data_IF_384332448436
#
_entry.id   IF_384332448436
#
_cell.length_a   1.000
_cell.length_b   1.000
_cell.length_c   1.000
_cell.angle_alpha   90.00
_cell.angle_beta   90.00
_cell.angle_gamma   90.00
#
_symmetry.space_group_name_H-M   'P 1'
#
loop_
_entity.id
_entity.type
_entity.pdbx_description
1 polymer ?
#
# COMPACT_ATOMS: atom_id res chain seq x y z
N UNK A 1 -12.67 17.44 -9.82
CA UNK A 1 -11.15 17.34 -11.02
C UNK A 1 -10.15 16.29 -11.12
N UNK A 2 -9.73 15.77 -11.80
CA UNK A 2 -8.79 14.73 -12.10
C UNK A 2 -7.70 15.19 -11.84
N UNK A 3 -7.12 14.45 -11.20
CA UNK A 3 -6.10 14.24 -9.84
C UNK A 3 -5.03 12.97 -11.08
N UNK A 4 -6.41 12.26 -12.25
CA UNK A 4 -5.62 11.05 -12.64
C UNK A 4 -4.33 10.92 -13.24
N UNK A 5 -3.78 12.56 -14.33
CA UNK A 5 -2.62 12.60 -14.45
C UNK A 5 -1.91 12.91 -14.26
N UNK A 6 -1.90 13.73 -12.92
CA UNK A 6 -0.92 14.15 -11.82
C UNK A 6 -0.37 13.53 -11.12
N UNK A 7 1.10 13.68 -10.75
CA UNK A 7 1.63 13.04 -9.45
C UNK A 7 1.06 13.33 -8.55
N UNK A 8 0.82 12.84 -7.32
CA UNK A 8 0.80 12.95 -6.31
C UNK A 8 2.06 14.34 -5.58
N UNK A 9 1.50 14.84 -4.82
CA UNK A 9 3.05 15.05 -4.13
C UNK A 9 3.36 14.53 -2.79
N UNK A 10 4.46 14.31 -2.54
CA UNK A 10 4.92 13.47 -1.15
C UNK A 10 4.35 14.13 -0.19
N UNK A 11 3.52 15.23 0.43
CA UNK A 11 2.94 15.77 0.69
C UNK A 11 1.48 15.51 1.23
N UNK A 12 0.86 14.89 0.04
CA UNK A 12 -0.28 13.97 -0.24
C UNK A 12 -0.06 12.73 0.21
N UNK A 13 1.07 12.45 0.28
CA UNK A 13 1.29 11.07 1.10
C UNK A 13 0.34 10.63 2.17
N UNK A 14 -0.60 9.85 2.63
CA UNK A 14 -1.48 9.19 3.29
C UNK A 14 -0.71 8.32 4.34
N UNK A 15 -0.16 7.54 3.59
CA UNK A 15 0.22 6.14 4.10
C UNK A 15 0.97 5.52 3.61
N UNK A 16 1.62 4.25 3.78
CA UNK A 16 2.86 3.73 3.43
C UNK A 16 2.90 2.52 3.89
N UNK A 17 3.01 1.40 3.17
CA UNK A 17 2.66 0.10 2.99
C UNK A 17 3.58 -1.03 2.87
N UNK A 18 4.09 -1.84 3.65
CA UNK A 18 5.04 -2.65 3.21
C UNK A 18 4.61 -4.01 2.90
N UNK A 19 5.14 -4.71 2.16
CA UNK A 19 4.66 -6.00 1.48
C UNK A 19 5.88 -6.79 1.26
N UNK A 20 5.77 -8.54 1.36
CA UNK A 20 6.87 -9.30 1.35
C UNK A 20 6.33 -9.98 1.20
N UNK A 21 6.61 -11.13 -0.15
CA UNK A 21 6.72 -12.55 0.08
C UNK A 21 4.84 -12.85 -1.02
N UNK A 22 4.49 -11.31 -1.48
CA UNK A 22 2.95 -11.36 -2.61
C UNK A 22 3.34 -11.52 -3.82
N UNK A 23 4.70 -11.96 -4.26
CA UNK A 23 4.81 -12.00 -5.29
C UNK A 23 6.33 -10.65 -5.76
N UNK A 24 6.38 -10.31 -7.18
CA UNK A 24 6.98 -9.21 -7.99
C UNK A 24 5.99 -7.75 -7.84
N UNK A 25 6.59 -7.19 -8.17
CA UNK A 25 5.66 -5.41 -8.05
C UNK A 25 4.31 -5.44 -9.10
N UNK A 26 5.21 -5.84 -10.50
CA UNK A 26 3.77 -6.00 -11.05
C UNK A 26 2.46 -7.10 -11.07
N UNK A 27 2.70 -8.22 -10.41
CA UNK A 27 2.25 -9.15 -9.44
C UNK A 27 1.00 -8.81 -8.48
N UNK A 28 1.80 -7.57 -7.36
CA UNK A 28 1.30 -7.33 -6.10
C UNK A 28 0.33 -6.05 -7.28
N UNK A 29 0.78 -5.04 -7.90
CA UNK A 29 -0.09 -4.32 -8.25
C UNK A 29 -1.22 -5.16 -9.01
N UNK A 30 -1.14 -6.29 -9.78
CA UNK A 30 -2.31 -6.66 -10.00
C UNK A 30 -3.40 -6.83 -9.28
N UNK A 31 -3.09 -7.99 -8.53
CA UNK A 31 -4.28 -8.26 -7.00
C UNK A 31 -4.53 -7.07 -6.66
N UNK A 32 -4.07 -5.85 -5.97
CA UNK A 32 -4.26 -5.06 -5.67
C UNK A 32 -5.59 -4.14 -6.71
N UNK A 33 -5.18 -3.93 -8.04
CA UNK A 33 -6.14 -3.53 -8.69
C UNK A 33 -7.71 -4.35 -8.95
N UNK A 34 -7.07 -5.43 -9.46
CA UNK A 34 -8.31 -6.24 -9.38
C UNK A 34 -9.27 -6.13 -7.92
N UNK A 35 -8.56 -6.37 -7.01
CA UNK A 35 -9.24 -6.80 -5.59
C UNK A 35 -9.94 -5.68 -5.34
N UNK A 36 -9.36 -4.42 -5.67
CA UNK A 36 -9.73 -2.96 -5.08
C UNK A 36 -10.65 -2.13 -6.09
N UNK A 37 -11.03 -2.83 -7.49
CA UNK A 37 -11.31 -2.29 -8.51
C UNK A 37 -10.68 -0.89 -9.04
N UNK A 38 -9.36 -1.11 -8.75
CA UNK A 38 -8.97 0.03 -9.07
C UNK A 38 -8.20 0.02 -10.95
N UNK A 39 -8.08 1.29 -11.49
CA UNK A 39 -7.58 1.11 -12.83
C UNK A 39 -5.78 1.38 -13.20
N UNK A 40 -5.29 0.71 -13.46
CA UNK A 40 -4.16 0.75 -14.02
C UNK A 40 -3.73 1.54 -14.68
N UNK A 41 -2.91 2.87 -14.80
CA UNK A 41 -2.54 4.03 -15.45
C UNK A 41 -0.87 4.12 -15.34
N UNK A 42 -0.10 3.65 -15.91
CA UNK A 42 1.30 3.12 -16.38
C UNK A 42 1.86 2.56 -14.69
N UNK A 43 2.01 3.11 -13.93
CA UNK A 43 2.68 2.43 -12.51
C UNK A 43 1.80 2.98 -11.58
N UNK A 44 0.93 3.52 -11.58
CA UNK A 44 -0.30 3.77 -10.57
C UNK A 44 -1.58 3.35 -10.67
N UNK A 45 -2.67 3.00 -9.85
CA UNK A 45 -3.77 2.11 -9.82
C UNK A 45 -4.67 3.19 -9.29
N UNK A 46 -5.62 3.72 -9.82
CA UNK A 46 -6.32 4.92 -9.68
C UNK A 46 -7.79 4.19 -9.32
N UNK A 47 -8.93 5.00 -8.30
CA UNK A 47 -10.15 4.94 -8.63
C UNK A 47 -10.34 4.77 -7.62
N UNK A 48 -12.38 5.36 -7.70
CA UNK A 48 -13.02 5.79 -6.26
C UNK A 48 -12.20 7.05 -5.05
N UNK A 49 -11.32 7.68 -5.87
CA UNK A 49 -10.78 8.50 -5.38
C UNK A 49 -9.26 8.19 -4.28
N UNK A 50 -8.88 7.12 -4.63
CA UNK A 50 -7.89 6.41 -3.84
C UNK A 50 -6.72 6.18 -5.32
N UNK A 51 -5.28 6.50 -5.08
CA UNK A 51 -4.08 6.00 -5.93
C UNK A 51 -3.22 5.78 -5.24
N UNK A 52 -2.91 4.49 -5.78
CA UNK A 52 -1.44 3.54 -4.59
C UNK A 52 -0.46 3.45 -6.15
N UNK A 53 1.07 3.68 -5.68
CA UNK A 53 1.77 3.53 -6.19
C UNK A 53 2.43 2.18 -5.50
N UNK A 54 2.71 1.05 -6.70
CA UNK A 54 3.72 -0.01 -6.14
C UNK A 54 4.48 0.21 -6.48
N UNK A 55 5.87 -0.03 -5.47
CA UNK A 55 7.30 0.06 -5.68
C UNK A 55 8.70 -0.89 -5.52
N UNK A 56 9.02 -0.87 -5.61
CA UNK A 56 10.78 -1.26 -4.62
C UNK A 56 11.30 -0.79 -3.80
N UNK A 57 10.84 -1.46 -2.36
CA UNK A 57 11.72 -0.61 -1.20
C UNK A 57 12.60 -0.70 -1.18
N UNK A 58 13.52 0.77 -1.27
CA UNK A 58 14.64 1.31 -1.42
C UNK A 58 15.58 0.37 -0.10
N UNK A 59 14.91 0.46 0.74
CA UNK A 59 15.58 -0.42 2.16
C UNK A 59 15.78 -1.62 2.09
N UNK A 60 14.91 -2.31 1.00
CA UNK A 60 14.65 -3.89 0.70
C UNK A 60 16.22 -4.59 1.13
N UNK A 61 16.33 -5.63 2.06
CA UNK A 61 17.66 -6.29 2.33
C UNK A 61 18.64 -5.57 3.00
N UNK A 62 18.38 -4.20 3.45
CA UNK A 62 19.19 -3.44 4.34
C UNK A 62 19.28 -3.66 5.90
N UNK A 63 18.16 -4.49 6.03
CA UNK A 63 18.59 -5.43 7.42
C UNK A 63 17.68 -6.28 7.89
N UNK A 64 17.31 -6.86 8.96
CA UNK A 64 16.82 -8.32 9.49
C UNK A 64 15.40 -7.80 9.36
N UNK A 65 14.65 -8.78 7.99
CA UNK A 65 13.45 -8.97 7.63
C UNK A 65 12.39 -9.34 8.55
N UNK A 66 13.37 -10.63 9.56
CA UNK A 66 12.32 -11.40 10.75
C UNK A 66 11.97 -9.69 11.97
N UNK A 67 12.53 -9.34 12.02
CA UNK A 67 12.73 -8.29 13.20
C UNK A 67 11.45 -7.95 13.74
N UNK A 68 10.91 -8.85 14.69
CA UNK A 68 9.04 -8.59 15.38
C UNK A 68 9.04 -7.37 15.15
N UNK A 69 9.92 -6.28 15.29
CA UNK A 69 9.49 -4.31 15.38
C UNK A 69 9.55 -4.12 14.16
N UNK A 70 10.81 -3.77 13.54
CA UNK A 70 11.28 -3.22 12.43
C UNK A 70 11.74 -3.90 10.90
N UNK A 71 11.49 -5.18 10.98
CA UNK A 71 11.67 -6.09 10.06
C UNK A 71 10.81 -5.59 8.55
N UNK A 72 9.32 -4.87 8.95
CA UNK A 72 8.60 -4.46 7.98
C UNK A 72 9.41 -3.31 7.13
N UNK A 73 10.34 -3.20 7.46
CA UNK A 73 10.92 -1.77 6.98
C UNK A 73 11.99 -1.98 5.92
N UNK A 74 11.99 -3.58 5.84
CA UNK A 74 13.21 -4.63 5.24
C UNK A 74 12.65 -5.43 3.94
N UNK A 75 11.10 -5.22 3.99
CA UNK A 75 10.17 -5.96 2.97
C UNK A 75 10.08 -5.59 1.65
N UNK A 76 10.15 -6.42 0.83
CA UNK A 76 10.63 -5.97 -0.89
C UNK A 76 9.68 -5.23 -1.45
N UNK A 77 8.53 -5.13 -1.23
CA UNK A 77 7.76 -3.95 -1.83
C UNK A 77 7.08 -2.58 -1.02
N UNK A 78 6.74 -1.32 -1.65
CA UNK A 78 6.27 -0.91 -0.89
C UNK A 78 4.77 -0.10 -1.45
N UNK A 79 4.03 0.05 -0.72
CA UNK A 79 2.80 0.35 -1.59
C UNK A 79 2.79 2.33 -0.74
N UNK A 80 2.37 2.55 -1.80
CA UNK A 80 1.97 4.68 -1.06
C UNK A 80 0.69 4.76 -1.87
N UNK A 81 0.24 5.02 -0.36
CA UNK A 81 -1.53 5.36 -0.74
C UNK A 81 -1.59 6.89 -0.61
N UNK A 82 -2.46 7.57 -1.45
CA UNK A 82 -2.90 8.76 -1.80
C UNK A 82 -4.01 8.90 -1.99
N UNK A 83 -5.10 9.70 -1.40
CA UNK A 83 -6.62 9.94 -1.46
C UNK A 83 -7.11 11.43 -1.15
N UNK A 84 -8.06 11.33 -2.00
CA UNK A 84 -8.69 12.68 -2.49
C UNK A 84 -9.18 12.62 -0.85
N UNK A 85 -9.04 14.56 -0.99
CA UNK A 85 -9.31 15.58 0.46
C UNK A 85 -10.66 15.11 0.72
N UNK A 86 -11.69 14.67 0.40
CA UNK A 86 -12.91 14.32 0.26
C UNK A 86 -13.44 12.83 0.72
N UNK A 87 -12.28 11.88 1.00
CA UNK A 87 -12.36 10.76 1.31
C UNK A 87 -11.71 10.62 2.82
N UNK A 88 -13.20 10.06 3.24
CA UNK A 88 -13.21 10.07 4.80
C UNK A 88 -12.26 9.33 5.61
N UNK A 89 -11.28 9.67 6.42
CA UNK A 89 -10.82 9.12 7.38
C UNK A 89 -11.02 7.54 7.88
N UNK A 90 -11.81 7.09 8.28
CA UNK A 90 -12.48 5.70 8.17
C UNK A 90 -12.41 5.07 6.90
N UNK A 91 -13.03 5.50 6.11
CA UNK A 91 -12.78 4.92 4.67
C UNK A 91 -11.22 4.34 4.23
N UNK A 92 -10.38 5.00 4.50
CA UNK A 92 -9.02 5.27 3.93
C UNK A 92 -8.37 4.49 4.71
N UNK A 93 -8.68 4.10 6.22
CA UNK A 93 -8.18 3.29 6.90
C UNK A 93 -8.65 1.90 6.63
N UNK A 94 -9.98 1.72 6.12
CA UNK A 94 -10.91 0.74 5.84
C UNK A 94 -10.29 0.03 4.29
N UNK A 95 -10.31 0.50 3.63
CA UNK A 95 -8.94 0.49 1.91
C UNK A 95 -7.76 -0.12 2.42
N UNK A 96 -7.03 0.53 3.23
CA UNK A 96 -5.65 0.03 3.78
C UNK A 96 -5.31 -1.49 4.15
N UNK A 97 -6.74 -1.44 5.26
CA UNK A 97 -6.95 -2.75 5.73
C UNK A 97 -7.15 -3.84 4.91
N UNK A 98 -8.06 -3.65 3.81
CA UNK A 98 -8.45 -4.24 2.63
C UNK A 98 -7.60 -4.89 2.09
N UNK A 99 -6.67 -3.82 2.21
CA UNK A 99 -5.42 -4.09 1.06
C UNK A 99 -4.56 -5.27 2.21
N UNK A 100 -4.33 -5.01 2.94
CA UNK A 100 -3.29 -5.85 3.82
C UNK A 100 -3.89 -7.22 3.92
N UNK A 101 -4.72 -7.49 4.35
CA UNK A 101 -6.04 -8.44 4.20
C UNK A 101 -5.95 -9.42 2.88
N UNK A 102 -6.12 -9.12 1.91
CA UNK A 102 -5.31 -9.28 0.64
C UNK A 102 -4.34 -10.17 0.75
N UNK A 103 -3.11 -9.49 0.80
CA UNK A 103 -1.80 -9.62 0.52
C UNK A 103 -1.68 -11.00 1.73
N UNK A 104 -2.24 -10.64 3.17
CA UNK A 104 -2.12 -11.85 3.70
C UNK A 104 -2.82 -13.20 3.27
N UNK A 105 -3.85 -13.08 2.77
CA UNK A 105 -4.95 -14.36 2.56
C UNK A 105 -3.88 -15.01 1.00
N UNK A 106 -3.00 -14.01 0.11
CA UNK A 106 -2.32 -14.91 -0.46
C UNK A 106 -1.05 -15.35 -0.18
N UNK A 107 -0.65 -15.27 0.93
CA UNK A 107 0.29 -15.74 1.86
C UNK A 107 1.40 -14.81 2.14
N UNK A 108 1.83 -13.60 1.65
CA UNK A 108 2.32 -12.71 2.10
C UNK A 108 2.07 -11.62 3.25
N UNK A 109 3.71 -10.94 3.88
CA UNK A 109 3.18 -10.33 4.69
C UNK A 109 2.99 -8.64 4.34
N UNK A 110 2.45 -8.09 5.30
CA UNK A 110 1.98 -6.52 5.18
C UNK A 110 1.96 -5.88 6.27
N UNK A 111 2.14 -4.99 6.35
CA UNK A 111 2.10 -3.56 7.87
C UNK A 111 2.42 -2.45 6.99
N UNK A 112 1.29 -1.68 7.27
CA UNK A 112 1.23 -0.44 7.39
C UNK A 112 1.48 0.75 8.61
N UNK A 113 1.93 1.62 7.74
CA UNK A 113 2.74 2.73 8.64
C UNK A 113 2.12 3.96 8.95
N UNK A 114 2.02 4.86 9.68
CA UNK A 114 1.42 6.11 9.69
C UNK A 114 0.39 6.48 10.64
N UNK A 115 -0.78 6.94 10.14
CA UNK A 115 -2.05 7.55 10.77
C UNK A 115 -3.03 6.89 11.14
N UNK A 116 -2.42 5.38 10.19
CA UNK A 116 -3.77 4.47 10.47
C UNK A 116 -3.15 3.24 11.17
N UNK A 117 -2.33 3.05 11.85
CA UNK A 117 -1.48 1.95 12.06
C UNK A 117 -2.55 1.38 13.62
N UNK A 118 -3.28 2.03 14.34
CA UNK A 118 -3.95 2.00 15.65
C UNK A 118 -5.09 1.50 14.77
N UNK A 119 -5.87 1.92 13.64
CA UNK A 119 -7.25 1.22 13.26
C UNK A 119 -7.56 0.06 12.32
N UNK A 120 -5.23 -0.60 12.44
CA UNK A 120 -5.28 -1.55 11.35
C UNK A 120 -4.89 -2.88 12.17
N UNK A 121 -5.40 -4.05 11.50
CA UNK A 121 -4.69 -5.78 11.85
C UNK A 121 -3.80 -5.33 12.30
N UNK A 122 -2.91 -6.44 13.07
CA UNK A 122 -1.72 -6.41 13.26
C UNK A 122 -0.76 -6.99 12.40
N UNK A 123 0.49 -6.78 12.36
CA UNK A 123 1.39 -7.18 11.21
C UNK A 123 1.24 -8.59 11.28
N UNK A 124 1.54 -9.32 10.38
CA UNK A 124 1.65 -10.80 10.41
C UNK A 124 3.20 -11.02 9.99
#
# INVERSE_FOLDING_TARGET
MALSHAEPDLEDLDCASFIDGAGDRATLARLLGESLGLTADRRWLEGNGVTLLVDKNDDAYGGDRDDPVRGFLFYALCVEWYFAPDVPTPLRAALVAQAMRIVRVAGGRATAARDYEHALPPAS
#
